data_IF_289398244896
#
_entry.id   IF_289398244896
#
_cell.length_a   1.000
_cell.length_b   1.000
_cell.length_c   1.000
_cell.angle_alpha   90.00
_cell.angle_beta   90.00
_cell.angle_gamma   90.00
#
_symmetry.space_group_name_H-M   'P 1'
#
loop_
_entity.id
_entity.type
_entity.pdbx_description
1 polymer ?
#
# COMPACT_ATOMS: atom_id res chain seq x y z
N UNK A 1 42.60 89.23 15.54
CA UNK A 1 41.76 89.26 14.31
C UNK A 1 40.86 88.42 13.83
N UNK A 2 40.02 87.68 14.26
CA UNK A 2 38.84 88.27 14.92
C UNK A 2 37.47 88.47 13.72
N UNK A 3 36.35 88.43 13.48
CA UNK A 3 35.46 87.72 14.98
C UNK A 3 34.90 87.07 14.59
N UNK A 4 33.58 86.43 15.37
CA UNK A 4 32.52 86.09 15.13
C UNK A 4 32.13 84.77 14.63
N UNK A 5 30.92 84.00 15.04
CA UNK A 5 30.11 83.54 16.14
C UNK A 5 29.22 82.53 15.80
N UNK A 6 28.91 82.11 17.16
CA UNK A 6 27.49 81.44 17.41
C UNK A 6 27.14 80.59 16.50
N UNK A 7 26.49 79.04 16.92
CA UNK A 7 25.96 78.43 17.60
C UNK A 7 26.13 76.90 18.04
N UNK A 8 25.35 76.57 19.16
CA UNK A 8 25.47 75.42 19.34
C UNK A 8 23.66 74.84 19.79
N UNK A 9 23.51 73.56 20.20
CA UNK A 9 24.09 72.32 20.05
C UNK A 9 23.07 71.43 19.15
N UNK A 10 22.08 70.12 19.51
CA UNK A 10 21.98 68.85 20.18
C UNK A 10 22.03 67.66 19.23
N UNK A 11 21.88 66.40 20.15
CA UNK A 11 22.14 64.96 19.83
C UNK A 11 20.63 64.97 19.42
N UNK A 12 20.48 63.74 17.91
CA UNK A 12 19.22 63.37 17.69
C UNK A 12 19.47 61.43 17.41
N UNK A 13 18.91 60.92 18.71
CA UNK A 13 18.99 59.77 18.40
C UNK A 13 18.05 59.43 17.38
N UNK A 14 19.08 58.47 16.43
CA UNK A 14 18.54 57.65 15.55
C UNK A 14 18.03 56.57 16.15
N UNK A 15 16.59 56.52 16.71
CA UNK A 15 16.30 55.26 16.81
C UNK A 15 14.99 54.62 15.70
N UNK A 16 15.99 53.84 14.84
CA UNK A 16 15.60 53.14 13.89
C UNK A 16 14.65 52.06 14.32
N UNK A 17 13.49 51.57 14.08
CA UNK A 17 12.58 50.66 14.48
C UNK A 17 13.34 49.53 13.70
N UNK A 18 13.10 48.09 14.49
CA UNK A 18 14.06 46.71 14.21
C UNK A 18 13.16 46.23 13.28
N UNK A 19 14.01 45.20 12.21
CA UNK A 19 13.16 44.89 11.00
C UNK A 19 12.03 43.43 11.76
N UNK A 20 11.18 43.70 11.36
CA UNK A 20 10.08 43.18 11.72
C UNK A 20 10.54 41.73 11.75
N UNK A 21 10.47 40.60 13.08
CA UNK A 21 10.26 39.25 13.22
C UNK A 21 9.25 38.71 11.75
N UNK A 22 9.26 38.34 10.87
CA UNK A 22 8.76 37.58 10.23
C UNK A 22 8.60 36.16 10.65
N UNK A 23 7.73 36.04 11.54
CA UNK A 23 7.06 34.88 12.21
C UNK A 23 5.86 33.96 10.69
N UNK A 24 7.28 33.49 10.13
CA UNK A 24 6.69 32.91 9.04
C UNK A 24 6.41 31.18 9.59
N UNK A 25 5.34 31.48 10.72
CA UNK A 25 5.20 29.97 11.16
C UNK A 25 4.00 29.50 10.76
N UNK A 26 4.92 28.15 10.17
CA UNK A 26 4.92 27.03 9.05
C UNK A 26 3.46 26.31 9.22
N UNK A 27 1.83 26.25 8.16
CA UNK A 27 1.38 25.78 8.18
C UNK A 27 1.06 24.90 7.18
N UNK A 28 2.14 24.52 6.59
CA UNK A 28 1.76 24.56 5.22
C UNK A 28 2.11 22.76 5.21
N UNK A 29 3.14 22.32 5.46
CA UNK A 29 3.85 20.58 5.79
C UNK A 29 2.88 19.65 6.18
N UNK A 30 1.26 20.04 6.98
CA UNK A 30 0.43 19.02 7.12
C UNK A 30 -0.53 18.65 6.11
N UNK A 31 -1.08 20.02 5.92
CA UNK A 31 -1.79 20.18 4.81
C UNK A 31 -1.21 18.72 3.23
N UNK A 32 -0.20 19.77 2.94
CA UNK A 32 0.53 18.58 2.09
C UNK A 32 0.88 17.18 2.54
N UNK A 33 1.44 16.35 3.40
CA UNK A 33 1.16 15.24 3.52
C UNK A 33 -0.66 14.43 4.23
N UNK A 34 -0.88 15.34 4.66
CA UNK A 34 -2.90 14.99 4.26
C UNK A 34 -3.34 14.40 3.22
N UNK A 35 -2.61 15.63 1.76
CA UNK A 35 -3.05 15.38 0.58
C UNK A 35 -2.36 13.79 0.10
N UNK A 36 -1.42 13.93 0.59
CA UNK A 36 -0.29 13.08 -0.06
C UNK A 36 -1.35 11.73 -0.25
N UNK A 37 -1.40 11.27 1.51
CA UNK A 37 -1.90 10.02 1.78
C UNK A 37 -3.03 9.80 1.20
N UNK A 38 -3.83 11.38 1.36
CA UNK A 38 -4.91 10.86 0.29
C UNK A 38 -4.85 10.44 -1.08
N UNK A 39 -3.72 10.56 -1.88
CA UNK A 39 -3.75 9.86 -3.43
C UNK A 39 -3.62 8.78 -2.98
N UNK A 40 -1.85 8.68 -1.78
CA UNK A 40 -1.70 6.92 -1.58
C UNK A 40 -2.85 6.24 -1.39
N UNK A 41 -4.33 6.66 -0.98
CA UNK A 41 -4.64 5.53 -0.32
C UNK A 41 -5.96 5.16 -1.45
N UNK A 42 -6.37 6.34 -2.53
CA UNK A 42 -6.94 6.58 -3.71
C UNK A 42 -6.00 5.53 -4.96
N UNK A 43 -4.78 5.22 -4.30
CA UNK A 43 -3.73 4.21 -5.55
C UNK A 43 -3.91 2.76 -4.48
N UNK A 44 -3.99 2.81 -3.90
CA UNK A 44 -4.78 1.63 -2.82
C UNK A 44 -6.07 1.01 -3.23
N UNK A 45 -6.97 2.06 -3.21
CA UNK A 45 -8.12 1.53 -3.61
C UNK A 45 -8.45 1.09 -5.00
N UNK A 46 -7.30 1.38 -5.88
CA UNK A 46 -7.49 1.19 -7.27
C UNK A 46 -6.90 0.00 -7.45
N UNK A 47 -5.58 -0.24 -7.10
CA UNK A 47 -4.75 -1.78 -7.00
C UNK A 47 -5.29 -2.67 -6.33
N UNK A 48 -6.63 -2.36 -4.99
CA UNK A 48 -7.81 -3.69 -4.22
C UNK A 48 -8.51 -3.71 -5.75
N UNK A 49 -9.15 -2.89 -6.29
CA UNK A 49 -10.31 -3.24 -7.73
C UNK A 49 -9.56 -4.19 -8.32
N UNK A 50 -7.92 -3.87 -8.72
CA UNK A 50 -7.22 -4.47 -9.88
C UNK A 50 -6.98 -6.06 -9.53
N UNK A 51 -6.51 -6.07 -7.80
CA UNK A 51 -6.08 -7.47 -7.58
C UNK A 51 -7.74 -8.20 -6.99
N UNK A 52 -8.77 -7.97 -6.60
CA UNK A 52 -10.17 -8.48 -6.73
C UNK A 52 -10.26 -8.84 -8.40
N UNK A 53 -10.44 -7.78 -9.19
CA UNK A 53 -10.49 -8.48 -10.40
C UNK A 53 -9.88 -9.75 -11.07
N UNK A 54 -8.28 -9.55 -10.86
CA UNK A 54 -7.53 -10.47 -11.06
C UNK A 54 -7.59 -12.23 -10.24
N UNK A 55 -8.26 -11.98 -8.93
CA UNK A 55 -8.80 -13.50 -8.36
C UNK A 55 -9.96 -13.60 -8.37
N UNK A 56 -10.82 -13.01 -9.05
CA UNK A 56 -12.34 -13.77 -9.57
C UNK A 56 -11.51 -14.79 -11.04
N UNK A 57 -10.62 -13.45 -12.11
CA UNK A 57 -10.41 -14.56 -13.03
C UNK A 57 -9.95 -16.31 -13.07
N UNK A 58 -8.96 -15.83 -12.14
CA UNK A 58 -7.86 -16.98 -11.23
C UNK A 58 -8.32 -17.85 -10.73
N UNK A 59 -9.53 -17.39 -10.19
CA UNK A 59 -10.27 -18.28 -9.28
C UNK A 59 -10.97 -19.25 -10.38
N UNK A 60 -11.63 -18.37 -11.45
CA UNK A 60 -12.70 -19.02 -12.04
C UNK A 60 -11.89 -19.73 -13.62
N UNK A 61 -10.56 -19.90 -13.77
CA UNK A 61 -9.22 -20.53 -14.77
C UNK A 61 -9.17 -21.61 -13.93
N UNK A 62 -8.89 -21.38 -12.75
CA UNK A 62 -8.37 -22.54 -11.71
C UNK A 62 -9.86 -23.80 -11.85
N UNK A 63 -10.86 -23.07 -11.25
CA UNK A 63 -11.72 -24.11 -11.31
C UNK A 63 -12.70 -24.59 -12.55
N UNK A 64 -12.65 -23.76 -13.64
CA UNK A 64 -13.55 -23.93 -14.39
C UNK A 64 -12.38 -24.71 -16.06
N UNK A 65 -11.56 -24.06 -15.83
CA UNK A 65 -10.43 -24.46 -17.13
C UNK A 65 -9.29 -25.64 -16.29
N UNK A 66 -8.69 -25.47 -15.41
CA UNK A 66 -7.79 -26.67 -14.85
C UNK A 66 -8.43 -27.44 -14.20
N UNK A 67 -9.85 -27.81 -13.26
CA UNK A 67 -10.77 -28.69 -13.16
C UNK A 67 -9.85 -28.92 -11.77
N UNK A 68 -9.37 -28.16 -10.85
CA UNK A 68 -8.51 -28.09 -9.78
C UNK A 68 -9.59 -27.63 -9.02
N UNK A 69 -10.10 -28.28 -7.75
CA UNK A 69 -10.83 -27.64 -7.05
C UNK A 69 -11.08 -27.10 -5.77
N UNK A 70 -11.18 -26.24 -5.58
CA UNK A 70 -11.31 -24.84 -4.94
C UNK A 70 -12.33 -24.62 -4.12
N UNK A 71 -11.96 -24.08 -2.60
CA UNK A 71 -12.70 -23.93 -2.13
C UNK A 71 -13.57 -22.38 -1.71
N UNK A 72 -14.35 -22.93 -2.78
CA UNK A 72 -15.19 -21.28 -3.36
C UNK A 72 -16.10 -20.81 -2.41
N UNK A 73 -16.40 -20.98 -1.73
CA UNK A 73 -17.09 -20.36 -0.09
C UNK A 73 -16.31 -19.62 -0.12
N UNK A 74 -15.27 -20.19 0.65
CA UNK A 74 -14.10 -19.59 2.19
C UNK A 74 -13.46 -18.65 0.74
N UNK A 75 -13.03 -18.65 -0.13
CA UNK A 75 -12.55 -17.85 -1.35
C UNK A 75 -13.81 -16.56 -1.54
N UNK A 76 -14.60 -16.44 -1.51
CA UNK A 76 -15.78 -15.89 -2.05
C UNK A 76 -15.86 -14.80 -0.87
N UNK A 77 -16.23 -15.97 0.74
CA UNK A 77 -16.26 -14.40 1.89
C UNK A 77 -15.02 -13.81 2.07
N UNK A 78 -13.90 -13.79 1.65
CA UNK A 78 -12.55 -13.16 1.76
C UNK A 78 -12.66 -12.06 0.41
N UNK A 79 -13.25 -12.57 -0.69
CA UNK A 79 -13.53 -11.59 -1.90
C UNK A 79 -14.20 -10.63 -1.61
N UNK A 80 -15.44 -10.89 -0.71
CA UNK A 80 -16.76 -10.44 -0.35
C UNK A 80 -16.08 -9.01 0.78
N UNK A 81 -15.36 -9.71 1.76
CA UNK A 81 -15.15 -8.83 2.39
C UNK A 81 -13.70 -7.91 1.89
N UNK A 82 -12.84 -8.09 0.99
CA UNK A 82 -12.15 -7.02 0.04
C UNK A 82 -13.22 -6.06 -0.10
N UNK A 83 -14.02 -6.62 -1.20
CA UNK A 83 -14.97 -5.46 -2.03
C UNK A 83 -15.37 -4.76 -0.80
N UNK A 84 -16.21 -5.19 0.28
CA UNK A 84 -17.24 -4.05 1.51
C UNK A 84 -16.08 -3.23 1.77
N UNK A 85 -14.81 -4.07 2.19
CA UNK A 85 -13.94 -3.08 2.96
C UNK A 85 -12.96 -1.71 1.84
N UNK A 86 -13.22 -1.82 0.22
CA UNK A 86 -12.62 -1.49 -0.73
C UNK A 86 -13.61 0.08 -1.04
N UNK A 87 -15.18 -0.42 -0.78
CA UNK A 87 -16.62 -0.16 -0.96
C UNK A 87 -16.43 0.84 0.27
N UNK A 88 -16.03 0.78 1.85
CA UNK A 88 -16.02 1.20 2.59
C UNK A 88 -14.63 2.08 2.76
N UNK A 89 -13.79 2.25 2.09
CA UNK A 89 -12.68 2.81 1.99
C UNK A 89 -12.81 3.92 1.32
N UNK A 90 -13.19 3.71 -0.31
CA UNK A 90 -14.26 5.14 -0.87
C UNK A 90 -15.30 5.86 -0.64
N UNK A 91 -16.03 5.24 -0.04
CA UNK A 91 -16.87 6.00 0.39
C UNK A 91 -16.26 7.06 1.48
N UNK A 92 -15.47 6.73 2.51
CA UNK A 92 -14.58 7.23 3.85
C UNK A 92 -14.02 8.71 2.98
N UNK A 93 -13.24 8.10 2.01
CA UNK A 93 -12.07 9.31 1.07
C UNK A 93 -13.46 10.29 0.32
N UNK A 94 -14.65 10.05 0.10
CA UNK A 94 -15.59 11.12 0.25
C UNK A 94 -16.09 12.65 1.80
N UNK A 95 -15.49 11.72 2.58
CA UNK A 95 -16.31 12.33 3.47
C UNK A 95 -14.93 12.93 4.21
N UNK A 96 -13.67 12.25 4.18
CA UNK A 96 -12.89 13.19 4.64
C UNK A 96 -11.79 14.45 3.83
N UNK A 97 -11.62 14.86 4.38
CA UNK A 97 -10.18 15.90 3.80
C UNK A 97 -8.93 15.08 3.46
N UNK A 98 -8.77 14.81 5.00
CA UNK A 98 -7.03 14.13 5.17
C UNK A 98 -6.84 12.96 5.68
N UNK A 99 -5.90 11.64 5.52
CA UNK A 99 -5.92 10.66 5.42
C UNK A 99 -4.37 10.72 6.59
N UNK A 100 -4.91 9.43 7.00
CA UNK A 100 -3.24 9.39 7.99
C UNK A 100 -2.80 8.50 7.45
N UNK A 101 -1.53 8.50 8.11
CA UNK A 101 -0.25 7.35 7.17
C UNK A 101 -0.42 5.89 7.93
N UNK A 102 -1.05 6.47 9.62
CA UNK A 102 -1.91 5.00 10.09
C UNK A 102 -3.22 4.11 9.37
N UNK A 103 -4.14 4.91 8.96
CA UNK A 103 -5.14 4.24 7.75
C UNK A 103 -4.26 3.59 6.86
N UNK A 104 -3.35 4.32 5.74
CA UNK A 104 -2.64 3.44 5.02
C UNK A 104 -1.85 2.55 5.45
N UNK A 105 -1.49 2.14 6.53
CA UNK A 105 -0.95 0.87 7.37
C UNK A 105 -1.83 -0.06 7.56
N UNK A 106 -2.84 0.37 8.04
CA UNK A 106 -4.08 -0.39 8.63
C UNK A 106 -4.81 -0.97 7.05
N UNK A 107 -4.93 -0.24 6.04
CA UNK A 107 -5.23 -0.43 4.43
C UNK A 107 -4.46 -1.75 3.78
N UNK A 108 -2.80 -1.60 4.21
CA UNK A 108 -1.95 -2.38 3.22
C UNK A 108 -2.20 -3.90 4.21
N UNK A 109 -2.31 -4.01 5.43
CA UNK A 109 -2.03 -4.65 6.48
C UNK A 109 -3.18 -5.95 6.49
N UNK A 110 -4.65 -5.17 5.94
CA UNK A 110 -5.38 -5.89 5.29
C UNK A 110 -5.84 -6.56 4.43
N UNK A 111 -5.02 -6.04 3.10
CA UNK A 111 -4.68 -6.64 2.01
C UNK A 111 -3.40 -7.96 1.85
N UNK A 112 -2.52 -7.76 3.07
CA UNK A 112 -1.87 -8.66 3.14
C UNK A 112 -2.86 -10.09 3.90
N UNK A 113 -3.27 -9.76 4.89
CA UNK A 113 -4.27 -11.08 5.57
C UNK A 113 -5.14 -11.52 4.39
N UNK A 114 -6.16 -10.76 3.71
CA UNK A 114 -6.59 -10.97 2.33
C UNK A 114 -6.06 -11.87 1.48
N UNK A 115 -4.99 -11.17 1.57
CA UNK A 115 -4.32 -12.61 0.24
C UNK A 115 -3.63 -13.38 0.82
N UNK A 116 -3.10 -13.30 2.11
CA UNK A 116 -2.44 -14.52 3.39
C UNK A 116 -3.88 -15.55 3.43
N UNK A 117 -4.95 -15.10 3.37
CA UNK A 117 -6.05 -15.76 3.23
C UNK A 117 -6.40 -16.90 2.42
N UNK A 118 -6.31 -15.86 0.87
CA UNK A 118 -6.54 -16.29 0.02
C UNK A 118 -4.98 -17.81 -0.63
N UNK A 119 -4.12 -17.35 -0.29
CA UNK A 119 -3.02 -18.55 -0.58
C UNK A 119 -2.97 -19.48 0.47
N UNK A 120 -3.74 -19.68 1.30
CA UNK A 120 -4.18 -20.41 2.53
C UNK A 120 -4.88 -21.37 2.00
N UNK A 121 -6.02 -21.37 1.24
CA UNK A 121 -7.07 -21.71 0.59
C UNK A 121 -6.76 -22.60 -0.75
N UNK A 122 -5.28 -22.00 -1.65
CA UNK A 122 -4.83 -22.28 -2.46
C UNK A 122 -3.80 -22.82 -2.87
N UNK A 123 -2.97 -23.67 -1.54
CA UNK A 123 -1.70 -24.14 -1.74
C UNK A 123 -0.67 -23.54 -0.91
N UNK A 124 -0.47 -22.42 -0.15
CA UNK A 124 -0.08 -21.70 0.69
C UNK A 124 1.30 -21.24 0.16
N UNK A 125 2.48 -21.58 0.85
CA UNK A 125 3.82 -20.96 0.45
C UNK A 125 4.11 -21.46 -1.33
N UNK A 126 3.12 -22.95 -1.84
CA UNK A 126 3.37 -23.89 -2.78
C UNK A 126 2.98 -22.70 -3.86
N UNK A 127 1.58 -21.82 -3.57
CA UNK A 127 0.65 -21.26 -4.71
C UNK A 127 2.01 -20.29 -5.60
N UNK A 128 1.46 -20.57 -6.98
CA UNK A 128 2.85 -19.52 -7.47
C UNK A 128 1.92 -17.84 -7.90
N UNK A 129 1.46 -17.64 -6.80
CA UNK A 129 0.87 -16.00 -6.79
C UNK A 129 1.20 -15.66 -5.43
N UNK A 130 2.22 -16.37 -4.30
CA UNK A 130 3.07 -16.09 -3.21
C UNK A 130 3.63 -14.73 -3.31
N UNK A 131 4.63 -14.41 -4.63
CA UNK A 131 5.01 -13.57 -4.93
C UNK A 131 4.13 -12.14 -4.85
N UNK A 132 3.16 -11.77 -5.36
CA UNK A 132 2.14 -10.93 -4.77
C UNK A 132 2.50 -10.26 -3.36
N UNK A 133 2.78 -11.24 -2.36
CA UNK A 133 3.59 -10.15 -1.31
C UNK A 133 4.60 -9.45 -1.38
N UNK A 134 5.41 -9.42 -2.26
CA UNK A 134 6.59 -8.60 -2.55
C UNK A 134 5.40 -7.32 -3.48
N UNK A 135 4.62 -7.45 -4.14
CA UNK A 135 4.13 -6.36 -3.79
C UNK A 135 3.43 -5.23 -2.93
N UNK A 136 2.69 -6.17 -2.27
CA UNK A 136 2.34 -5.80 -1.33
C UNK A 136 3.32 -5.01 0.25
N UNK A 137 4.34 -5.82 -0.12
CA UNK A 137 5.73 -5.00 0.30
C UNK A 137 6.59 -3.97 -0.24
N UNK A 138 6.10 -3.36 -1.48
CA UNK A 138 6.96 -2.85 -1.77
C UNK A 138 5.96 -1.41 -2.32
N UNK A 139 4.60 -1.50 -2.40
CA UNK A 139 3.60 -0.68 -2.40
C UNK A 139 3.38 -0.19 -0.96
N UNK A 140 3.81 -0.85 0.15
CA UNK A 140 3.89 -0.68 1.38
C UNK A 140 5.86 0.46 1.95
N UNK A 141 6.75 0.34 0.76
CA UNK A 141 7.58 0.36 1.33
C UNK A 141 7.74 2.41 0.11
N UNK A 142 6.75 2.39 -0.14
CA UNK A 142 6.41 3.60 -1.54
C UNK A 142 5.31 4.42 -0.57
N UNK A 143 3.97 3.90 -0.08
CA UNK A 143 2.86 4.55 0.36
C UNK A 143 3.15 5.13 1.95
N UNK A 144 3.71 4.53 2.25
CA UNK A 144 3.78 4.53 4.20
C UNK A 144 5.25 5.16 4.58
N UNK A 145 4.94 5.60 5.79
CA UNK A 145 6.51 5.65 6.28
C UNK A 145 7.34 4.73 6.85
N UNK A 146 8.99 4.66 6.85
CA UNK A 146 9.91 4.21 7.28
C UNK A 146 9.47 2.61 8.06
N UNK A 147 9.42 3.56 9.46
CA UNK A 147 8.67 2.34 10.58
C UNK A 147 7.81 1.83 10.25
N UNK A 148 6.32 2.04 9.40
CA UNK A 148 5.07 1.56 8.95
C UNK A 148 5.47 0.49 8.03
N UNK A 149 6.77 0.43 7.05
CA UNK A 149 7.07 -0.15 5.91
C UNK A 149 7.31 -1.26 6.64
N UNK A 150 8.43 -0.76 7.58
CA UNK A 150 9.23 -2.20 8.11
C UNK A 150 8.40 -3.45 8.89
N UNK A 151 7.42 -2.59 9.60
CA UNK A 151 6.47 -3.60 10.49
C UNK A 151 5.30 -4.39 9.30
N UNK A 152 4.99 -3.75 7.87
CA UNK A 152 3.92 -4.55 7.46
C UNK A 152 5.17 -5.95 6.47
N UNK A 153 6.51 -4.78 6.07
CA UNK A 153 7.44 -6.36 5.76
C UNK A 153 7.61 -7.18 6.61
N UNK A 154 7.59 -7.66 7.67
CA UNK A 154 7.86 -8.34 9.20
C UNK A 154 6.68 -8.88 9.21
N UNK A 155 5.35 -8.28 9.40
CA UNK A 155 4.06 -9.05 9.23
C UNK A 155 4.07 -9.84 7.62
N UNK A 156 4.38 -9.80 7.01
CA UNK A 156 4.24 -9.80 5.60
C UNK A 156 5.34 -11.24 5.54
N UNK A 157 6.68 -11.24 6.22
CA UNK A 157 7.40 -12.35 6.33
C UNK A 157 7.47 -13.52 7.22
N UNK A 158 6.58 -12.71 8.18
CA UNK A 158 5.63 -13.95 9.24
C UNK A 158 4.62 -14.36 8.77
N UNK A 159 3.77 -13.95 7.73
CA UNK A 159 2.76 -14.73 7.07
C UNK A 159 3.20 -15.35 6.44
N UNK A 160 4.32 -15.30 5.08
CA UNK A 160 4.84 -16.27 4.36
C UNK A 160 5.32 -17.70 4.84
N UNK A 161 5.99 -17.44 6.17
CA UNK A 161 6.39 -18.33 7.03
C UNK A 161 5.47 -19.10 7.47
N UNK A 162 4.67 -18.48 8.32
CA UNK A 162 3.02 -19.51 8.27
C UNK A 162 2.63 -20.33 7.51
N UNK A 163 2.16 -19.78 6.08
CA UNK A 163 2.19 -20.59 4.95
C UNK A 163 2.81 -21.36 4.73
N UNK A 164 4.18 -21.23 4.71
CA UNK A 164 4.94 -22.64 4.56
C UNK A 164 5.04 -23.99 5.29
N UNK A 165 4.56 -23.87 6.86
CA UNK A 165 4.62 -24.75 7.69
C UNK A 165 2.90 -25.02 7.70
N UNK A 166 2.07 -24.12 7.50
CA UNK A 166 0.22 -24.33 7.68
C UNK A 166 -0.21 -23.68 6.19
N UNK A 167 -0.54 -25.01 5.56
CA UNK A 167 -1.28 -24.72 4.10
C UNK A 167 -2.12 -25.77 3.89
N UNK A 168 -3.58 -25.30 3.34
CA UNK A 168 -4.13 -26.94 2.81
C UNK A 168 -3.74 -26.96 1.68
N UNK A 169 -3.11 -28.87 1.70
CA UNK A 169 -2.77 -29.23 0.67
C UNK A 169 -3.93 -29.21 -1.04
N UNK A 170 -3.43 -28.77 -1.97
CA UNK A 170 -4.27 -29.07 -2.93
C UNK A 170 -4.01 -30.26 -3.44
N UNK A 171 -5.04 -31.14 -3.91
CA UNK A 171 -5.35 -32.25 -4.91
C UNK A 171 -5.20 -31.95 -6.08
N UNK A 172 -4.23 -32.40 -7.11
CA UNK A 172 -4.73 -32.27 -7.93
C UNK A 172 -5.14 -33.56 -9.28
N UNK A 173 -5.88 -33.58 -9.27
CA UNK A 173 -6.55 -35.39 -9.79
C UNK A 173 -6.32 -35.61 -11.04
N UNK A 174 -5.54 -36.47 -11.81
CA UNK A 174 -5.31 -36.68 -13.40
C UNK A 174 -4.04 -35.57 -13.83
N UNK A 175 -3.41 -35.23 -13.29
CA UNK A 175 -2.33 -33.95 -13.52
C UNK A 175 -0.52 -35.46 -13.04
N UNK A 176 0.09 -35.26 -14.38
CA UNK A 176 1.26 -35.74 -13.73
C UNK A 176 2.05 -34.88 -13.12
N UNK A 177 3.07 -35.11 -12.78
CA UNK A 177 4.39 -33.89 -11.99
C UNK A 177 4.97 -33.28 -12.87
N UNK A 178 5.01 -33.25 -14.07
CA UNK A 178 5.62 -32.36 -15.13
C UNK A 178 4.61 -31.10 -15.57
N UNK A 179 3.31 -31.87 -15.72
CA UNK A 179 2.34 -30.98 -16.25
C UNK A 179 1.79 -29.75 -14.75
N UNK A 180 2.34 -30.48 -13.63
CA UNK A 180 2.16 -29.65 -12.15
C UNK A 180 2.90 -28.59 -12.06
N UNK A 181 4.39 -29.09 -12.71
CA UNK A 181 5.19 -28.32 -12.43
C UNK A 181 5.12 -27.29 -13.93
N UNK A 182 4.93 -27.22 -14.90
CA UNK A 182 4.65 -26.71 -15.75
C UNK A 182 3.78 -25.76 -15.46
N UNK A 183 2.93 -26.16 -14.82
CA UNK A 183 1.47 -24.94 -14.64
C UNK A 183 1.98 -24.40 -13.04
N UNK A 184 2.69 -24.54 -12.23
CA UNK A 184 3.33 -23.61 -11.71
C UNK A 184 4.32 -23.04 -12.06
N UNK A 185 5.10 -23.11 -13.02
CA UNK A 185 5.81 -22.40 -13.39
C UNK A 185 5.25 -20.70 -14.33
N UNK A 186 3.98 -21.24 -15.27
CA UNK A 186 4.02 -20.34 -15.52
C UNK A 186 2.48 -20.12 -15.15
N UNK A 187 2.26 -19.93 -13.69
CA UNK A 187 1.68 -18.84 -13.13
C UNK A 187 2.93 -18.33 -12.14
N UNK A 188 3.63 -19.07 -11.74
CA UNK A 188 4.66 -18.07 -11.61
C UNK A 188 5.17 -16.83 -12.54
N UNK A 189 5.25 -17.15 -13.49
CA UNK A 189 5.69 -16.15 -14.60
C UNK A 189 4.47 -14.98 -14.64
N UNK A 190 2.92 -15.23 -14.79
CA UNK A 190 1.83 -14.67 -14.66
C UNK A 190 1.92 -13.98 -13.41
N UNK A 191 2.59 -14.11 -12.39
CA UNK A 191 2.51 -13.23 -10.83
C UNK A 191 3.50 -12.31 -11.31
N UNK A 192 4.26 -12.89 -11.63
CA UNK A 192 6.01 -11.65 -11.93
C UNK A 192 5.93 -10.65 -12.95
N UNK A 193 5.02 -11.54 -14.10
CA UNK A 193 4.94 -10.24 -15.22
C UNK A 193 3.64 -9.23 -14.11
N UNK A 194 2.35 -9.70 -13.70
CA UNK A 194 1.55 -8.67 -13.15
C UNK A 194 1.81 -7.91 -11.56
N UNK A 195 3.09 -8.43 -11.35
CA UNK A 195 3.72 -7.53 -10.20
C UNK A 195 4.79 -6.64 -10.92
N UNK A 196 5.21 -6.55 -11.93
CA UNK A 196 6.65 -5.59 -12.97
C UNK A 196 5.34 -4.61 -13.28
N UNK A 197 4.61 -4.94 -14.31
CA UNK A 197 3.45 -4.82 -14.71
C UNK A 197 2.80 -2.91 -14.03
N UNK A 198 1.99 -3.55 -12.28
CA UNK A 198 1.51 -3.17 -11.67
C UNK A 198 2.37 -1.83 -11.06
N UNK A 199 3.72 -2.28 -10.66
CA UNK A 199 5.20 -1.65 -10.15
C UNK A 199 5.41 -0.64 -11.25
N UNK A 200 5.28 -0.78 -12.34
CA UNK A 200 5.45 0.35 -13.74
C UNK A 200 4.27 1.29 -14.27
N UNK A 201 3.05 0.80 -13.84
CA UNK A 201 1.77 1.92 -14.11
C UNK A 201 2.01 2.50 -12.59
N UNK A 202 2.12 2.07 -11.70
CA UNK A 202 1.60 2.98 -10.25
C UNK A 202 2.72 3.23 -9.38
#
# INVERSE_FOLDING_TARGET
MDHDALLLPPFAHGSGPAPGLASGAAPDSASDSGAANRRNMALLVQLRWIAVAGQVATILVVELWLGIPLPLAEMAVVLAALVLLNLATQLWLRRIPDVSGQALLVGLVLDVAALTAQLWLSGGATNPFASLYLLQVTLGAVLVDRRSAWVLAGLTCTALLALAWTHRPLHFPGHDDAAIFSLHVAGMLACFLLDAILLVVF
#
